data_IF_864826280731
#
_entry.id   IF_864826280731
#
_cell.length_a   1.000
_cell.length_b   1.000
_cell.length_c   1.000
_cell.angle_alpha   90.00
_cell.angle_beta   90.00
_cell.angle_gamma   90.00
#
_symmetry.space_group_name_H-M   'P 1'
#
loop_
_entity.id
_entity.type
_entity.pdbx_description
1 polymer ?
#
# COMPACT_ATOMS: atom_id res chain seq x y z
N UNK A 1 10.44 77.29 -39.54
CA UNK A 1 11.36 75.98 -39.28
C UNK A 1 11.62 76.01 -37.51
N UNK A 2 10.92 74.90 -37.20
CA UNK A 2 11.26 74.44 -36.05
C UNK A 2 10.05 74.02 -34.76
N UNK A 3 9.12 73.26 -35.08
CA UNK A 3 9.07 72.23 -33.73
C UNK A 3 8.00 72.92 -32.64
N UNK A 4 6.55 72.77 -33.43
CA UNK A 4 5.37 72.69 -32.43
C UNK A 4 5.29 70.94 -32.63
N UNK A 5 6.37 70.17 -32.47
CA UNK A 5 5.80 68.57 -32.14
C UNK A 5 6.27 68.03 -30.88
N UNK A 6 5.63 68.58 -29.97
CA UNK A 6 5.66 67.63 -28.52
C UNK A 6 4.96 68.14 -27.18
N UNK A 7 3.23 67.88 -27.96
CA UNK A 7 2.64 68.00 -26.81
C UNK A 7 1.04 67.60 -27.13
N UNK A 8 1.62 66.55 -28.09
CA UNK A 8 0.98 65.43 -28.51
C UNK A 8 0.75 63.49 -28.56
N UNK A 9 1.95 63.51 -27.99
CA UNK A 9 2.83 62.33 -27.20
C UNK A 9 2.73 62.35 -25.80
N UNK A 10 1.98 62.42 -24.77
CA UNK A 10 1.49 62.24 -23.04
C UNK A 10 -0.31 62.04 -22.90
N UNK A 11 -0.92 61.36 -24.20
CA UNK A 11 -2.21 60.74 -23.96
C UNK A 11 -2.05 59.92 -24.85
N UNK A 12 -1.33 58.69 -25.32
CA UNK A 12 -1.17 57.61 -25.66
C UNK A 12 -0.34 56.73 -25.19
N UNK A 13 -0.54 56.70 -23.83
CA UNK A 13 0.06 56.08 -22.80
C UNK A 13 -0.68 55.73 -21.49
N UNK A 14 -1.66 56.28 -21.91
CA UNK A 14 -3.44 55.72 -20.56
C UNK A 14 -4.34 54.96 -21.43
N UNK A 15 -4.19 54.39 -22.33
CA UNK A 15 -5.59 53.71 -22.78
C UNK A 15 -4.92 52.64 -24.16
N UNK A 16 -4.36 51.73 -23.33
CA UNK A 16 -4.24 50.69 -24.14
C UNK A 16 -3.68 49.73 -22.94
N UNK A 17 -3.78 49.69 -21.95
CA UNK A 17 -3.65 48.71 -20.81
C UNK A 17 -4.84 48.53 -20.06
N UNK A 18 -5.35 47.89 -20.63
CA UNK A 18 -6.44 46.95 -20.35
C UNK A 18 -7.64 46.67 -21.61
N UNK A 19 -7.32 45.20 -22.28
CA UNK A 19 -8.13 44.07 -22.88
C UNK A 19 -6.95 43.48 -23.74
N UNK A 20 -6.28 43.10 -23.80
CA UNK A 20 -5.46 41.49 -24.04
C UNK A 20 -5.17 40.60 -22.87
N UNK A 21 -5.95 40.60 -21.59
CA UNK A 21 -5.92 39.10 -21.14
C UNK A 21 -7.24 38.93 -22.15
N UNK A 22 -6.58 38.11 -23.06
CA UNK A 22 -7.15 37.06 -23.65
C UNK A 22 -7.37 35.60 -22.26
N UNK A 23 -8.33 36.30 -21.71
CA UNK A 23 -9.00 35.22 -21.58
C UNK A 23 -8.89 33.56 -21.95
N UNK A 24 -7.56 33.01 -22.02
CA UNK A 24 -7.42 32.24 -23.28
C UNK A 24 -8.43 31.04 -22.84
N UNK A 25 -9.03 30.82 -24.46
CA UNK A 25 -10.08 29.64 -24.12
C UNK A 25 -9.26 28.69 -23.80
N UNK A 26 -10.07 27.90 -23.11
CA UNK A 26 -8.85 26.09 -22.92
C UNK A 26 -8.71 25.37 -24.50
N UNK A 27 -7.49 25.17 -24.68
CA UNK A 27 -6.86 24.53 -25.92
C UNK A 27 -7.16 22.88 -26.05
N UNK A 28 -8.21 22.09 -25.86
CA UNK A 28 -8.46 20.72 -25.82
C UNK A 28 -8.45 20.24 -26.64
N UNK A 29 -6.89 19.07 -26.81
CA UNK A 29 -6.41 18.28 -27.70
C UNK A 29 -4.97 18.19 -27.59
N UNK A 30 -4.17 19.14 -26.69
CA UNK A 30 -2.76 18.97 -26.62
C UNK A 30 -2.29 17.76 -25.39
N UNK A 31 -2.97 17.16 -24.80
CA UNK A 31 -3.23 15.76 -23.89
C UNK A 31 -2.36 16.17 -22.56
N UNK A 32 -2.06 17.88 -22.02
CA UNK A 32 -2.25 18.39 -20.54
C UNK A 32 -3.18 19.29 -20.03
N UNK A 33 -3.66 18.84 -19.30
CA UNK A 33 -4.88 19.29 -18.41
C UNK A 33 -4.43 21.21 -17.47
N UNK A 34 -4.31 22.28 -18.42
CA UNK A 34 -4.29 23.89 -18.08
C UNK A 34 -5.06 24.33 -16.91
N UNK A 35 -4.20 25.70 -16.85
CA UNK A 35 -5.96 25.92 -15.82
C UNK A 35 -6.41 26.57 -16.76
N UNK A 36 -7.81 26.47 -16.29
CA UNK A 36 -9.06 26.95 -16.74
C UNK A 36 -9.49 25.49 -18.16
N UNK A 37 -9.11 24.31 -17.83
CA UNK A 37 -9.43 23.21 -18.43
C UNK A 37 -10.26 22.34 -17.46
N UNK A 38 -11.22 21.52 -17.69
CA UNK A 38 -11.48 20.28 -16.74
C UNK A 38 -12.41 19.61 -17.40
N UNK A 39 -12.66 18.13 -16.61
CA UNK A 39 -12.71 17.22 -17.29
C UNK A 39 -14.55 17.23 -17.61
N UNK A 40 -14.88 18.47 -17.75
CA UNK A 40 -16.00 18.85 -18.79
C UNK A 40 -15.78 19.68 -20.07
N UNK A 41 -14.96 20.65 -19.62
CA UNK A 41 -14.33 21.62 -20.79
C UNK A 41 -13.73 20.68 -21.74
N UNK A 42 -12.72 19.84 -21.27
CA UNK A 42 -11.41 19.36 -21.98
C UNK A 42 -11.52 17.79 -21.58
N UNK A 43 -12.90 16.81 -21.55
CA UNK A 43 -12.49 15.64 -21.32
C UNK A 43 -11.43 15.14 -21.66
N UNK A 44 -10.96 15.06 -22.91
CA UNK A 44 -9.49 14.16 -23.05
C UNK A 44 -8.30 14.83 -22.67
N UNK A 45 -7.90 15.89 -22.99
CA UNK A 45 -7.05 16.83 -22.19
C UNK A 45 -6.79 16.35 -20.24
N UNK A 46 -8.35 16.05 -19.74
CA UNK A 46 -8.22 16.09 -18.44
C UNK A 46 -9.05 15.22 -17.81
N UNK A 47 -8.96 13.84 -18.90
CA UNK A 47 -9.96 12.53 -18.80
C UNK A 47 -9.67 12.05 -17.28
N UNK A 48 -8.45 12.69 -16.54
CA UNK A 48 -7.46 11.88 -15.60
C UNK A 48 -7.99 12.74 -14.36
N UNK A 49 -8.67 14.11 -14.62
CA UNK A 49 -9.24 15.18 -13.62
C UNK A 49 -7.82 16.35 -13.25
N UNK A 50 -7.66 16.89 -12.91
CA UNK A 50 -6.63 18.53 -12.78
C UNK A 50 -5.41 17.61 -12.41
N UNK A 51 -4.28 18.07 -12.72
CA UNK A 51 -3.19 17.61 -12.30
C UNK A 51 -2.27 18.48 -11.32
N UNK A 52 -3.41 18.37 -10.42
CA UNK A 52 -2.17 18.28 -9.13
C UNK A 52 -2.95 17.73 -7.49
N UNK A 53 -2.83 16.48 -8.06
CA UNK A 53 -3.02 15.42 -6.63
C UNK A 53 -1.93 16.06 -5.54
N UNK A 54 -1.79 16.27 -4.69
CA UNK A 54 -1.02 16.68 -3.65
C UNK A 54 -0.68 16.48 -2.71
N UNK A 55 0.05 15.01 -3.16
CA UNK A 55 0.38 13.86 -2.27
C UNK A 55 0.98 14.66 -0.97
N UNK A 56 0.66 14.29 0.53
CA UNK A 56 0.73 14.54 1.71
C UNK A 56 0.21 15.79 2.10
N UNK A 57 -1.09 16.34 1.79
CA UNK A 57 -1.99 17.48 1.75
C UNK A 57 -2.95 17.14 3.08
N UNK A 58 -3.52 15.64 3.12
CA UNK A 58 -4.44 14.99 3.84
C UNK A 58 -5.61 15.09 3.53
N UNK A 59 -5.81 15.86 2.00
CA UNK A 59 -7.15 16.50 1.73
C UNK A 59 -7.34 14.96 0.69
N UNK A 60 -8.25 14.31 0.44
CA UNK A 60 -8.97 13.36 -0.19
C UNK A 60 -9.19 14.09 -1.77
N UNK A 61 -8.37 14.27 -2.49
CA UNK A 61 -8.59 14.85 -4.07
C UNK A 61 -8.79 14.37 -4.96
N UNK A 62 -10.02 14.39 -6.21
CA UNK A 62 -10.45 14.04 -7.51
C UNK A 62 -9.07 13.49 -8.12
N UNK A 63 -8.88 11.61 -8.12
CA UNK A 63 -7.77 11.79 -8.47
C UNK A 63 -6.54 10.32 -7.54
N UNK A 64 -6.34 10.67 -6.64
CA UNK A 64 -5.96 10.44 -5.43
C UNK A 64 -6.38 9.00 -5.24
N UNK A 65 -5.89 7.81 -4.86
CA UNK A 65 -5.68 6.55 -4.98
C UNK A 65 -4.41 6.43 -4.19
N UNK A 66 -5.07 4.66 -4.31
CA UNK A 66 -3.81 3.97 -3.39
C UNK A 66 -2.63 3.77 -4.06
N UNK A 67 -2.30 3.97 -5.06
CA UNK A 67 -1.47 4.16 -6.17
C UNK A 67 -0.31 5.14 -6.34
N UNK A 68 -1.21 6.38 -6.60
CA UNK A 68 -0.47 7.93 -6.64
C UNK A 68 -0.20 8.36 -5.66
N UNK A 69 -1.23 8.49 -4.28
CA UNK A 69 -1.16 8.98 -3.18
C UNK A 69 -1.62 8.49 -1.92
N UNK A 70 -1.26 7.21 -1.90
CA UNK A 70 -1.21 7.09 -0.37
C UNK A 70 -1.39 7.26 0.80
N UNK A 71 -0.76 8.46 1.18
CA UNK A 71 -1.17 9.58 2.34
C UNK A 71 -1.94 9.88 2.62
N UNK A 72 -2.47 10.43 1.21
CA UNK A 72 -3.96 11.84 1.47
C UNK A 72 -5.06 10.38 1.56
N UNK A 73 -5.01 9.51 1.00
CA UNK A 73 -5.95 8.73 0.99
C UNK A 73 -5.92 7.68 2.17
N UNK A 74 -6.07 8.21 3.00
CA UNK A 74 -6.73 7.72 4.17
C UNK A 74 -7.74 7.25 3.77
N UNK A 75 -7.76 6.19 3.23
CA UNK A 75 -8.62 4.76 3.74
C UNK A 75 -9.17 5.14 5.08
N UNK A 76 -10.40 5.55 5.55
CA UNK A 76 -10.67 5.68 7.34
C UNK A 76 -10.44 4.67 8.21
N UNK A 77 -10.35 5.08 9.16
CA UNK A 77 -9.69 4.70 10.68
C UNK A 77 -9.58 3.19 10.91
N UNK A 78 -8.53 2.77 10.84
CA UNK A 78 -8.62 1.62 10.47
C UNK A 78 -8.55 0.75 9.19
N UNK A 79 -8.16 1.33 8.35
CA UNK A 79 -8.20 0.77 6.79
C UNK A 79 -6.71 0.89 6.32
N UNK A 80 -5.76 0.64 5.54
CA UNK A 80 -5.05 0.39 4.96
C UNK A 80 -4.97 0.46 3.39
N UNK A 81 -3.82 0.94 2.53
CA UNK A 81 -3.88 0.97 1.29
C UNK A 81 -2.63 0.14 0.84
N UNK A 82 -3.72 -1.13 0.24
CA UNK A 82 -3.03 -2.20 0.07
C UNK A 82 -3.41 -2.40 -1.87
N UNK A 83 -2.83 -2.57 -2.79
CA UNK A 83 -2.60 -3.35 -3.94
C UNK A 83 -4.22 -2.29 -4.69
N UNK A 84 -3.78 -0.97 -4.54
CA UNK A 84 -4.82 -0.17 -5.24
C UNK A 84 -6.22 0.60 -4.35
N UNK A 85 -6.34 -0.66 -3.47
CA UNK A 85 -7.74 -0.50 -2.50
C UNK A 85 -7.64 -0.26 -1.15
N UNK A 86 -8.65 0.18 -0.34
CA UNK A 86 -8.46 0.40 0.84
C UNK A 86 -9.01 -0.79 1.06
N UNK A 87 -8.14 -1.94 2.29
CA UNK A 87 -8.39 -2.98 2.94
C UNK A 87 -8.65 -2.93 4.33
N UNK A 88 -9.42 -3.70 4.88
CA UNK A 88 -8.72 -3.85 6.52
C UNK A 88 -7.82 -4.89 6.39
N UNK A 89 -6.43 -4.89 7.66
CA UNK A 89 -5.55 -5.82 7.69
C UNK A 89 -6.55 -7.30 8.38
N UNK A 90 -6.00 -8.53 8.25
CA UNK A 90 -6.40 -10.07 8.97
C UNK A 90 -6.22 -9.64 10.33
N UNK A 91 -5.23 -9.21 11.00
CA UNK A 91 -4.98 -8.59 12.06
C UNK A 91 -4.19 -7.61 12.71
N UNK A 92 -4.15 -6.95 13.72
CA UNK A 92 -3.38 -5.95 14.72
C UNK A 92 -2.64 -6.35 15.43
N UNK A 93 -2.88 -7.57 15.68
CA UNK A 93 -2.56 -8.14 17.50
C UNK A 93 -3.25 -10.06 17.18
N UNK A 94 -2.33 -10.38 17.97
CA UNK A 94 -2.26 -11.70 18.55
C UNK A 94 -4.21 -12.44 19.01
N UNK A 95 -4.61 -11.25 19.69
CA UNK A 95 -5.90 -11.26 20.04
C UNK A 95 -6.86 -11.26 19.29
N UNK A 96 -6.44 -10.98 17.67
CA UNK A 96 -7.30 -10.88 16.21
C UNK A 96 -7.47 -12.02 16.19
N UNK A 97 -6.31 -13.07 16.26
CA UNK A 97 -6.67 -14.34 15.59
C UNK A 97 -6.56 -15.60 16.68
N UNK A 98 -7.70 -15.10 17.11
CA UNK A 98 -7.92 -16.42 18.26
C UNK A 98 -8.80 -17.35 17.43
N UNK A 99 -8.63 -18.55 17.31
CA UNK A 99 -9.36 -19.86 16.90
C UNK A 99 -10.12 -20.41 17.90
N UNK A 100 -10.19 -20.27 19.22
CA UNK A 100 -10.79 -21.10 20.17
C UNK A 100 -10.18 -22.15 20.21
N UNK A 101 -9.44 -22.65 19.76
CA UNK A 101 -8.10 -23.99 20.45
C UNK A 101 -7.02 -23.27 21.13
N UNK A 102 -7.57 -23.89 22.54
CA UNK A 102 -6.58 -23.46 23.69
C UNK A 102 -5.22 -24.36 23.57
N UNK A 103 -4.69 -25.21 22.60
CA UNK A 103 -3.59 -25.63 22.25
C UNK A 103 -2.82 -25.11 20.62
N UNK A 104 -3.29 -23.76 20.41
CA UNK A 104 -2.63 -23.69 19.45
C UNK A 104 -2.02 -21.96 20.41
N UNK A 105 -1.13 -21.18 19.22
CA UNK A 105 -0.41 -19.93 20.14
C UNK A 105 -1.29 -19.47 18.80
N UNK A 106 -2.08 -18.28 19.30
CA UNK A 106 -2.79 -16.91 18.45
C UNK A 106 -1.65 -16.51 17.86
N UNK A 107 -1.26 -16.19 16.69
CA UNK A 107 0.06 -15.74 16.34
C UNK A 107 -0.37 -14.77 15.09
N UNK A 108 -0.34 -13.23 14.98
CA UNK A 108 -0.49 -11.97 14.16
C UNK A 108 0.86 -11.91 13.48
N UNK A 109 1.01 -12.55 12.29
CA UNK A 109 2.35 -12.04 11.66
C UNK A 109 1.66 -10.84 10.51
N UNK A 110 3.02 -10.12 10.74
CA UNK A 110 3.23 -8.72 9.75
C UNK A 110 1.54 -7.78 10.38
N UNK A 111 1.91 -7.15 12.06
CA UNK A 111 0.19 -6.58 12.67
C UNK A 111 -0.12 -5.52 12.11
N UNK A 112 -1.15 -5.44 11.38
CA UNK A 112 -2.00 -4.21 11.45
C UNK A 112 -1.17 -3.84 9.45
N UNK A 113 -0.54 -4.43 8.97
CA UNK A 113 0.08 -4.74 7.46
C UNK A 113 -0.88 -5.50 6.44
N UNK A 114 -0.41 -5.16 5.11
CA UNK A 114 -1.45 -5.26 4.21
C UNK A 114 -1.22 -6.64 3.60
N UNK A 115 0.03 -7.78 4.19
CA UNK A 115 0.57 -8.65 4.15
C UNK A 115 0.42 -9.50 5.85
N UNK A 116 -1.22 -8.86 6.68
CA UNK A 116 -1.13 -9.60 7.67
C UNK A 116 -1.81 -10.93 7.41
N UNK A 117 -1.61 -11.99 8.08
CA UNK A 117 -1.99 -13.05 8.24
C UNK A 117 -1.99 -13.62 9.75
N UNK A 118 -3.14 -14.85 9.80
CA UNK A 118 -3.14 -15.35 11.59
C UNK A 118 -2.52 -16.74 10.98
N UNK A 119 -1.43 -17.22 11.93
CA UNK A 119 -0.99 -18.54 12.25
C UNK A 119 -0.85 -18.88 13.60
N UNK A 120 -1.23 -20.07 13.61
CA UNK A 120 -1.58 -20.71 14.81
C UNK A 120 -0.87 -22.09 15.18
N UNK A 121 0.54 -22.29 15.51
CA UNK A 121 1.71 -22.80 15.99
C UNK A 121 1.09 -23.77 16.87
N UNK A 122 1.14 -24.87 16.92
CA UNK A 122 0.96 -26.02 18.62
C UNK A 122 1.72 -24.91 19.20
N UNK A 123 1.42 -24.90 20.74
CA UNK A 123 2.12 -24.53 22.00
C UNK A 123 2.91 -25.41 22.35
N UNK A 124 4.41 -24.73 22.69
CA UNK A 124 5.33 -25.63 23.16
C UNK A 124 6.61 -26.45 22.11
N UNK A 125 5.81 -25.90 20.81
CA UNK A 125 7.20 -26.52 19.61
C UNK A 125 8.02 -25.56 19.90
N UNK A 126 9.08 -26.03 20.03
CA UNK A 126 10.48 -24.92 20.59
C UNK A 126 11.47 -25.55 19.61
N UNK A 127 11.84 -25.05 18.70
CA UNK A 127 12.95 -26.04 17.57
C UNK A 127 14.30 -25.45 17.87
N UNK A 128 15.44 -26.21 17.47
CA UNK A 128 16.78 -26.58 18.21
C UNK A 128 17.12 -26.21 19.60
N UNK A 129 16.00 -27.50 20.69
CA UNK A 129 16.02 -27.84 21.94
C UNK A 129 16.41 -28.81 21.98
N UNK A 130 16.90 -29.86 21.03
CA UNK A 130 17.36 -31.35 20.83
C UNK A 130 16.21 -32.53 21.68
N UNK A 131 14.87 -31.65 21.52
CA UNK A 131 13.56 -32.69 22.30
C UNK A 131 12.54 -33.19 21.19
N UNK A 132 12.27 -33.65 20.64
CA UNK A 132 10.92 -33.88 19.92
C UNK A 132 9.67 -33.69 20.77
N UNK A 133 9.41 -32.57 20.88
CA UNK A 133 8.08 -32.40 21.52
C UNK A 133 6.83 -32.65 21.05
N UNK A 134 5.61 -32.79 21.81
CA UNK A 134 4.59 -33.67 20.84
C UNK A 134 3.72 -32.76 19.91
N UNK A 135 4.43 -31.53 19.79
CA UNK A 135 3.93 -30.78 18.59
C UNK A 135 5.05 -30.57 18.07
N UNK A 136 6.11 -30.88 17.41
CA UNK A 136 7.01 -30.71 16.99
C UNK A 136 7.06 -32.69 15.80
N UNK A 137 7.44 -32.41 15.00
CA UNK A 137 7.29 -33.43 13.57
C UNK A 137 8.69 -33.02 12.87
N UNK A 138 9.13 -33.87 12.33
CA UNK A 138 10.37 -34.28 10.75
C UNK A 138 10.12 -33.06 9.92
N UNK A 139 8.93 -32.36 9.70
CA UNK A 139 8.88 -31.39 9.29
C UNK A 139 8.84 -29.61 9.50
N UNK A 140 8.16 -29.71 10.57
CA UNK A 140 7.93 -28.40 11.74
C UNK A 140 9.37 -28.68 12.01
N UNK A 141 10.00 -29.39 12.64
CA UNK A 141 10.84 -28.95 13.64
C UNK A 141 12.02 -30.12 13.45
N UNK A 142 12.57 -30.19 11.90
CA UNK A 142 13.75 -31.09 11.52
C UNK A 142 15.11 -31.29 12.46
N UNK A 143 15.47 -30.10 12.91
CA UNK A 143 16.60 -30.11 13.60
C UNK A 143 16.22 -31.36 15.24
N UNK A 144 15.11 -31.07 15.63
CA UNK A 144 14.77 -31.95 17.13
C UNK A 144 14.29 -33.17 16.89
N UNK A 145 13.26 -33.36 15.50
CA UNK A 145 12.57 -34.51 15.47
C UNK A 145 13.52 -35.16 14.46
N UNK A 146 14.79 -34.86 13.58
CA UNK A 146 15.76 -35.46 12.89
C UNK A 146 16.83 -36.29 13.20
N UNK A 147 17.19 -36.99 12.61
CA UNK A 147 16.77 -38.13 11.27
C UNK A 147 16.09 -39.45 11.97
N UNK A 148 14.86 -39.10 12.34
CA UNK A 148 14.09 -40.68 12.55
C UNK A 148 13.05 -40.52 11.59
N UNK A 149 13.04 -41.61 10.93
CA UNK A 149 12.39 -42.85 10.94
C UNK A 149 12.83 -43.53 12.31
N UNK A 150 11.88 -43.77 12.85
CA UNK A 150 11.71 -45.02 14.16
C UNK A 150 12.59 -46.43 12.72
N UNK A 151 14.07 -46.28 13.45
CA UNK A 151 14.44 -47.40 12.40
C UNK A 151 13.82 -49.01 12.15
N UNK A 152 12.72 -49.18 11.62
CA UNK A 152 12.49 -50.67 11.33
C UNK A 152 13.68 -51.60 11.15
N UNK A 153 13.25 -52.08 12.34
CA UNK A 153 13.84 -53.16 12.81
C UNK A 153 15.25 -52.77 12.85
N UNK A 154 16.89 -52.41 13.41
CA UNK A 154 17.59 -53.12 13.41
C UNK A 154 18.80 -54.07 13.80
N UNK A 155 19.00 -55.13 12.96
CA UNK A 155 19.21 -56.36 13.17
C UNK A 155 20.56 -55.89 13.73
N UNK A 156 20.86 -57.06 14.81
CA UNK A 156 22.23 -57.06 15.71
C UNK A 156 22.38 -55.94 16.78
N UNK A 157 21.74 -55.53 17.85
CA UNK A 157 21.34 -54.78 18.44
C UNK A 157 21.16 -55.37 20.09
N UNK A 158 21.35 -57.20 20.12
CA UNK A 158 21.03 -57.66 20.97
C UNK A 158 19.46 -57.77 22.13
N UNK A 159 18.40 -56.95 20.87
CA UNK A 159 17.24 -56.73 21.47
C UNK A 159 16.40 -57.43 20.33
N UNK A 160 15.51 -58.65 21.01
CA UNK A 160 14.53 -58.98 20.15
C UNK A 160 13.10 -57.68 19.31
N UNK A 161 12.95 -57.13 18.48
CA UNK A 161 12.17 -56.28 18.42
C UNK A 161 11.17 -57.42 17.34
N UNK A 162 9.99 -56.95 17.54
CA UNK A 162 8.77 -57.84 16.64
C UNK A 162 8.93 -57.64 15.20
N UNK A 163 9.95 -57.24 14.86
CA UNK A 163 10.09 -57.32 13.29
C UNK A 163 11.69 -57.85 12.81
N UNK A 164 12.28 -58.56 13.92
CA UNK A 164 13.70 -59.06 13.74
C UNK A 164 13.20 -60.66 13.57
#
# INVERSE_FOLDING_TARGET
MKNIATAALILASIATIALSGCMQAPECGNDVCELLEDAISCPNDCATGPITSVCGNSLIETGENCRNCAEDVKCGRGWLCCNEACTIPVCRSNSDCSDGDSSTEDICINPGECNSKCDYPPLGAVCGNDKCETSEDAYTCPEDCAPYPYPTAVCGNDKCETSE
#
